data_IF_280677970150
#
_entry.id   IF_280677970150
#
_cell.length_a   1.000
_cell.length_b   1.000
_cell.length_c   1.000
_cell.angle_alpha   90.00
_cell.angle_beta   90.00
_cell.angle_gamma   90.00
#
_symmetry.space_group_name_H-M   'P 1'
#
loop_
_entity.id
_entity.type
_entity.pdbx_description
1 polymer ?
#
# COMPACT_ATOMS: atom_id res chain seq x y z
N UNK A 1 -10.09 5.99 -1.76
CA UNK A 1 -9.78 4.90 -1.12
C UNK A 1 -9.93 5.13 -0.04
N UNK A 2 -10.23 4.15 0.83
CA UNK A 2 -10.11 4.01 2.28
C UNK A 2 -8.53 2.82 2.82
N UNK A 3 -8.51 3.71 4.55
CA UNK A 3 -7.46 2.98 4.30
C UNK A 3 -8.11 2.21 5.20
N UNK A 4 -7.47 0.56 5.54
CA UNK A 4 -7.79 -0.61 6.20
C UNK A 4 -6.82 -0.44 7.32
N UNK A 5 -5.47 -0.69 7.09
CA UNK A 5 -4.25 -0.30 7.67
C UNK A 5 -3.14 0.38 7.49
N UNK A 6 -2.36 1.00 8.46
CA UNK A 6 -1.45 1.61 8.14
C UNK A 6 0.23 0.78 9.35
N UNK A 7 0.76 0.23 8.64
CA UNK A 7 1.88 -0.08 8.78
C UNK A 7 2.88 0.96 8.95
N UNK A 8 4.03 0.87 10.11
CA UNK A 8 5.12 1.63 9.57
C UNK A 8 6.23 0.58 10.97
N UNK A 9 7.39 0.70 10.29
CA UNK A 9 8.24 -0.04 11.10
C UNK A 9 9.02 0.33 11.99
N UNK A 10 8.69 2.09 12.49
CA UNK A 10 9.00 2.90 13.63
C UNK A 10 7.99 4.26 13.51
N UNK A 11 7.50 4.77 14.79
CA UNK A 11 6.43 5.33 14.51
C UNK A 11 6.95 7.15 16.04
N UNK A 12 7.79 7.82 15.50
CA UNK A 12 8.14 8.57 16.51
C UNK A 12 6.48 9.87 16.57
N UNK A 13 6.17 9.62 17.69
CA UNK A 13 4.77 10.07 17.81
C UNK A 13 5.16 11.83 17.92
N UNK A 14 6.02 12.04 18.31
CA UNK A 14 6.27 13.84 18.39
C UNK A 14 6.49 14.39 17.16
N UNK A 15 7.48 13.90 16.10
CA UNK A 15 7.85 14.09 14.81
C UNK A 15 6.68 14.13 13.79
N UNK A 16 5.42 12.95 13.90
CA UNK A 16 4.78 12.20 13.12
C UNK A 16 3.43 13.05 13.44
N UNK A 17 3.18 13.56 14.67
CA UNK A 17 1.59 14.40 15.30
C UNK A 17 0.86 15.43 14.37
N UNK A 18 1.69 16.09 13.68
CA UNK A 18 0.66 17.07 12.06
C UNK A 18 0.43 16.62 11.44
N UNK A 19 1.01 14.81 11.02
CA UNK A 19 0.66 14.08 9.88
C UNK A 19 -0.42 13.04 10.36
N UNK A 20 -0.22 12.55 11.84
CA UNK A 20 -1.01 11.87 12.53
C UNK A 20 -2.88 12.43 12.63
N UNK A 21 -2.44 14.40 12.81
CA UNK A 21 -3.51 14.50 12.80
C UNK A 21 -4.22 14.72 11.12
N UNK A 22 -3.59 14.47 10.51
CA UNK A 22 -4.18 14.29 9.08
C UNK A 22 -5.25 13.11 8.49
N UNK A 23 -4.26 12.20 9.12
CA UNK A 23 -4.74 10.78 8.57
C UNK A 23 -5.81 10.40 9.15
N UNK A 24 -7.01 11.03 9.83
CA UNK A 24 -8.10 11.20 10.31
C UNK A 24 -7.90 10.12 11.57
N UNK A 25 -9.46 10.16 12.11
CA UNK A 25 -9.62 8.93 13.47
C UNK A 25 -9.70 7.63 12.91
N UNK A 26 -9.08 7.28 13.57
CA UNK A 26 -9.93 5.62 13.51
C UNK A 26 -9.57 4.63 12.53
N UNK A 27 -8.30 5.41 11.55
CA UNK A 27 -7.01 4.24 11.03
C UNK A 27 -6.49 3.68 11.64
N UNK A 28 -6.56 2.34 11.67
CA UNK A 28 -5.33 1.00 12.56
C UNK A 28 -4.10 1.54 12.31
N UNK A 29 -3.32 2.13 13.24
CA UNK A 29 -1.71 2.14 13.34
C UNK A 29 -1.28 0.82 13.85
N UNK A 30 -0.14 0.15 13.25
CA UNK A 30 0.49 -1.00 13.18
C UNK A 30 2.01 -0.10 13.55
N UNK A 31 2.92 -0.31 14.15
CA UNK A 31 4.40 -0.40 14.73
C UNK A 31 5.04 -1.66 14.74
N UNK A 32 5.56 -2.10 13.51
CA UNK A 32 6.83 -3.76 13.77
C UNK A 32 7.19 -3.85 12.71
N UNK A 33 7.31 -5.24 12.65
CA UNK A 33 7.53 -5.85 11.45
C UNK A 33 7.33 -7.51 11.25
N UNK A 34 5.79 -7.78 12.72
CA UNK A 34 5.42 -9.28 12.55
C UNK A 34 4.71 -9.69 11.14
N UNK A 35 5.57 -10.24 10.10
CA UNK A 35 5.11 -10.48 8.75
C UNK A 35 3.76 -11.39 8.85
N UNK A 36 3.98 -12.92 9.32
CA UNK A 36 2.98 -13.62 9.48
C UNK A 36 1.53 -13.09 9.74
N UNK A 37 1.86 -12.48 11.14
CA UNK A 37 0.52 -11.95 11.48
C UNK A 37 0.01 -10.51 10.28
N UNK A 38 0.49 -9.94 10.03
CA UNK A 38 0.42 -9.04 8.78
C UNK A 38 -0.47 -9.38 7.52
N UNK A 39 0.49 -10.00 7.01
CA UNK A 39 -0.02 -11.57 5.83
C UNK A 39 -1.67 -12.29 6.50
N UNK A 40 -1.71 -12.54 7.48
CA UNK A 40 -3.31 -13.15 7.79
C UNK A 40 -4.29 -12.10 7.93
N UNK A 41 -3.85 -11.22 7.91
CA UNK A 41 -4.76 -9.53 8.36
C UNK A 41 -5.02 -9.39 6.79
N UNK A 42 -4.09 -8.92 5.38
CA UNK A 42 -4.34 -8.98 4.54
C UNK A 42 -5.32 -9.74 3.63
N UNK A 43 -5.06 -11.30 4.29
CA UNK A 43 -5.38 -12.44 3.27
C UNK A 43 -6.74 -12.87 4.41
N UNK A 44 -7.36 -12.01 5.23
CA UNK A 44 -8.67 -11.72 5.93
C UNK A 44 -9.27 -11.02 5.29
N UNK A 45 -9.00 -9.58 5.11
CA UNK A 45 -9.49 -8.42 4.64
C UNK A 45 -9.57 -8.51 2.83
N UNK A 46 -8.97 -8.53 2.46
CA UNK A 46 -8.82 -8.79 0.70
C UNK A 46 -8.52 -7.46 0.59
N UNK A 47 -7.76 -6.43 0.52
CA UNK A 47 -7.82 -5.48 0.31
C UNK A 47 -7.16 -4.86 -1.51
N UNK A 48 -8.34 -3.84 -2.06
CA UNK A 48 -8.26 -3.96 -3.22
C UNK A 48 -6.54 -3.40 -3.87
N UNK A 49 -5.85 -2.85 -2.60
CA UNK A 49 -4.49 -2.36 -2.82
C UNK A 49 -3.60 -2.65 -1.64
N UNK A 50 -2.80 -3.44 -1.46
CA UNK A 50 -1.40 -3.95 -1.40
C UNK A 50 -0.29 -2.96 -1.00
N UNK A 51 0.53 -2.13 -0.12
CA UNK A 51 1.54 -1.37 -0.66
C UNK A 51 2.32 -2.01 0.08
N UNK A 52 3.36 -3.70 -0.45
CA UNK A 52 4.55 -3.96 0.36
C UNK A 52 5.71 -4.10 -0.38
N UNK A 53 6.54 -4.91 0.31
CA UNK A 53 7.94 -5.00 -0.44
C UNK A 53 7.98 -6.05 -0.90
N UNK A 54 8.80 -5.89 -2.52
CA UNK A 54 9.29 -6.83 -3.20
C UNK A 54 9.10 -8.68 -2.77
N UNK A 55 9.92 -8.58 -1.79
CA UNK A 55 10.34 -10.15 -1.44
C UNK A 55 8.46 -10.78 -1.30
N UNK A 56 6.95 -10.20 -1.19
CA UNK A 56 6.13 -10.76 -0.82
C UNK A 56 5.00 -9.90 -1.86
N UNK A 57 5.15 -9.42 -3.07
CA UNK A 57 4.58 -8.79 -4.12
C UNK A 57 4.23 -9.90 -4.76
N UNK A 58 5.17 -10.31 -5.19
CA UNK A 58 4.71 -11.88 -6.34
C UNK A 58 3.91 -12.84 -5.52
N UNK A 59 4.08 -13.65 -4.50
CA UNK A 59 3.27 -14.38 -3.51
C UNK A 59 1.93 -13.55 -3.59
N UNK A 60 1.90 -12.78 -3.09
CA UNK A 60 0.08 -11.85 -3.09
C UNK A 60 -0.27 -11.72 -4.34
N UNK A 61 0.39 -11.18 -5.52
CA UNK A 61 -0.36 -11.46 -6.84
C UNK A 61 -0.93 -12.53 -7.16
N UNK A 62 -0.05 -13.96 -6.31
CA UNK A 62 -0.63 -15.20 -7.46
C UNK A 62 -1.44 -15.57 -6.49
N UNK A 63 -1.57 -15.30 -5.14
CA UNK A 63 -3.15 -15.45 -4.46
C UNK A 63 -4.78 -14.66 -5.15
N UNK A 64 -4.20 -13.09 -5.86
CA UNK A 64 -5.33 -12.41 -6.44
C UNK A 64 -5.41 -11.61 -5.82
N UNK A 65 -4.13 -10.95 -4.91
CA UNK A 65 -3.59 -9.79 -3.77
C UNK A 65 -3.19 -8.84 -4.88
N UNK A 66 -4.22 -7.46 -5.07
CA UNK A 66 -3.20 -6.80 -6.33
C UNK A 66 -2.40 -5.83 -5.18
N UNK A 67 -0.66 -5.60 -5.74
CA UNK A 67 -0.18 -5.02 -5.26
C UNK A 67 0.47 -3.75 -5.32
N UNK A 68 1.24 -2.84 -5.02
CA UNK A 68 2.35 -1.98 -5.45
C UNK A 68 3.47 -1.77 -4.36
N UNK A 69 4.15 -1.90 -5.18
CA UNK A 69 5.83 -2.04 -4.37
C UNK A 69 6.14 -0.72 -3.79
N UNK A 70 6.62 -1.03 -2.39
CA UNK A 70 6.89 0.03 -1.47
C UNK A 70 7.97 0.79 -1.85
N UNK A 71 9.17 -0.14 -2.32
CA UNK A 71 10.80 1.01 -2.58
C UNK A 71 10.11 1.87 -3.38
N UNK A 72 9.94 1.68 -4.25
CA UNK A 72 9.27 3.01 -5.60
C UNK A 72 9.06 4.12 -4.62
N UNK A 73 8.47 4.38 -4.01
CA UNK A 73 8.01 6.16 -3.57
C UNK A 73 8.93 6.49 -2.51
N UNK A 74 10.55 5.46 -2.78
CA UNK A 74 11.36 6.20 -2.27
C UNK A 74 12.72 7.17 -3.23
N UNK A 75 12.72 6.82 -4.47
CA UNK A 75 13.31 6.85 -5.47
C UNK A 75 12.61 7.58 -6.37
N UNK A 76 11.60 7.68 -6.63
CA UNK A 76 10.60 8.08 -7.31
C UNK A 76 10.40 10.02 -6.82
N UNK A 77 10.16 10.89 -7.51
CA UNK A 77 9.88 12.52 -6.97
C UNK A 77 8.30 12.29 -6.59
N UNK A 78 8.46 12.27 -5.23
CA UNK A 78 6.44 12.41 -4.75
C UNK A 78 6.33 13.90 -4.06
N UNK A 79 7.34 14.35 -3.93
CA UNK A 79 7.32 15.84 -3.06
C UNK A 79 6.79 16.88 -4.15
N UNK A 80 6.40 18.18 -3.52
CA UNK A 80 5.61 19.01 -4.21
C UNK A 80 4.81 19.00 -4.91
N UNK A 81 4.03 20.49 -5.36
CA UNK A 81 3.20 20.53 -5.90
C UNK A 81 3.05 19.68 -7.70
N UNK A 82 4.19 19.98 -7.95
CA UNK A 82 3.93 19.21 -9.39
C UNK A 82 4.00 17.77 -9.96
N UNK A 83 4.48 16.71 -8.29
CA UNK A 83 4.68 15.86 -8.41
C UNK A 83 3.27 14.86 -7.77
N UNK A 84 2.43 15.76 -7.29
CA UNK A 84 1.14 14.79 -6.19
C UNK A 84 0.52 14.42 -8.14
N UNK A 85 0.16 14.32 -9.01
CA UNK A 85 -0.63 13.68 -9.92
C UNK A 85 0.25 12.76 -10.63
N UNK A 86 1.77 12.44 -10.61
CA UNK A 86 2.99 11.39 -10.71
C UNK A 86 2.54 10.34 -9.25
N UNK A 87 2.66 10.86 -8.03
CA UNK A 87 2.33 9.75 -6.62
C UNK A 87 1.17 9.24 -6.98
N UNK A 88 0.03 9.92 -7.59
CA UNK A 88 -1.68 9.47 -7.58
C UNK A 88 -1.37 8.30 -8.81
N UNK A 89 -0.59 8.09 -9.59
CA UNK A 89 -0.23 7.62 -11.17
C UNK A 89 0.27 6.54 -10.48
N UNK A 90 1.27 6.03 -9.45
CA UNK A 90 2.19 5.29 -8.50
C UNK A 90 1.52 4.31 -8.11
N UNK A 91 0.34 4.60 -7.79
CA UNK A 91 -1.19 3.47 -6.81
C UNK A 91 -1.89 3.45 -7.75
N UNK A 92 -2.68 4.04 -8.98
CA UNK A 92 -3.14 3.95 -9.96
C UNK A 92 -2.83 2.95 -10.87
N UNK A 93 -1.69 2.69 -11.14
CA UNK A 93 -1.18 1.72 -11.98
C UNK A 93 -1.27 0.28 -11.98
N UNK A 94 -1.64 -0.05 -11.17
CA UNK A 94 -1.60 -1.84 -10.42
C UNK A 94 -2.94 -1.62 -11.02
N UNK A 95 -3.81 -0.86 -10.38
CA UNK A 95 -5.38 -1.09 -11.06
C UNK A 95 -5.96 -0.77 -12.29
N UNK A 96 -4.96 0.09 -13.01
CA UNK A 96 -5.04 0.01 -14.49
C UNK A 96 -4.57 -1.18 -15.34
N UNK A 97 -3.66 -1.61 -14.72
CA UNK A 97 -3.08 -3.48 -15.54
C UNK A 97 -3.67 -4.41 -15.43
N UNK A 98 -4.49 -4.29 -14.35
CA UNK A 98 -5.80 -5.68 -14.59
C UNK A 98 -6.31 -5.10 -15.43
N UNK A 99 -7.33 -4.19 -15.47
CA UNK A 99 -8.46 -3.88 -16.62
C UNK A 99 -7.68 -3.89 -18.27
N UNK A 100 -6.37 -3.61 -18.06
CA UNK A 100 -6.11 -4.01 -19.48
C UNK A 100 -5.25 -5.00 -19.79
N UNK A 101 -4.91 -6.28 -18.47
CA UNK A 101 -4.52 -7.11 -19.08
C UNK A 101 -6.00 -8.83 -18.86
N UNK A 102 -6.84 -8.09 -18.55
CA UNK A 102 -8.66 -9.04 -18.91
C UNK A 102 -8.39 -8.96 -20.33
N UNK A 103 -7.69 -10.03 -19.96
CA UNK A 103 -7.98 -11.13 -21.96
C UNK A 103 -7.71 -12.29 -20.72
N UNK A 104 -8.78 -12.49 -20.77
CA UNK A 104 -9.20 -13.90 -20.10
C UNK A 104 -9.38 -14.20 -18.42
N UNK A 105 -10.14 -15.11 -18.04
CA UNK A 105 -9.91 -15.30 -16.25
C UNK A 105 -8.78 -16.01 -15.99
N UNK A 106 -7.54 -15.87 -15.67
CA UNK A 106 -6.66 -16.54 -14.57
C UNK A 106 -7.51 -16.55 -13.53
N UNK A 107 -7.75 -18.01 -13.64
CA UNK A 107 -8.64 -18.92 -12.91
C UNK A 107 -8.15 -20.43 -12.72
#
# INVERSE_FOLDING_TARGET
>A
MTLLEVATPYLDQTLMAPELAKLGAGVPLVEGSDLDSALSRVRAHRPDLTVCGMGIANPLEAEGLRTKWSIELIFTPVQGFDQAADLAGLFARPLMRERRLEVGSWS
#
